data_IF_423113280956
#
_entry.id   IF_423113280956
#
_cell.length_a   1.000
_cell.length_b   1.000
_cell.length_c   1.000
_cell.angle_alpha   90.00
_cell.angle_beta   90.00
_cell.angle_gamma   90.00
#
_symmetry.space_group_name_H-M   'P 1'
#
loop_
_entity.id
_entity.type
_entity.pdbx_description
1 polymer ?
#
# COMPACT_ATOMS: atom_id res chain seq x y z
N UNK A 1 -19.34 -21.15 -0.75
CA UNK A 1 -18.22 -20.09 -0.66
C UNK A 1 -18.96 -18.81 -1.11
N UNK A 2 -19.45 -17.74 -0.48
CA UNK A 2 -19.90 -16.61 -1.19
C UNK A 2 -18.90 -15.71 -1.38
N UNK A 3 -18.61 -15.79 -2.54
CA UNK A 3 -17.90 -15.32 -4.10
C UNK A 3 -18.01 -13.94 -3.27
N UNK A 4 -16.91 -13.35 -2.82
CA UNK A 4 -16.91 -11.41 -2.58
C UNK A 4 -17.94 -10.74 -3.53
N UNK A 5 -19.47 -10.08 -3.32
CA UNK A 5 -20.02 -9.61 -3.94
C UNK A 5 -19.67 -8.18 -4.07
N UNK A 6 -18.22 -8.30 -4.52
CA UNK A 6 -17.94 -7.02 -5.72
C UNK A 6 -19.16 -6.79 -6.79
N UNK A 7 -19.58 -5.99 -6.51
CA UNK A 7 -20.74 -5.41 -7.90
C UNK A 7 -19.40 -5.38 -9.16
N UNK A 8 -20.00 -5.75 -10.32
CA UNK A 8 -18.90 -5.17 -10.91
C UNK A 8 -18.88 -3.98 -11.25
N UNK A 9 -19.83 -3.10 -11.37
CA UNK A 9 -19.97 -1.56 -11.15
C UNK A 9 -18.37 -1.26 -10.45
N UNK A 10 -18.41 -1.12 -9.30
CA UNK A 10 -16.92 -1.15 -8.56
C UNK A 10 -15.57 -1.60 -8.97
N UNK A 11 -15.79 -2.51 -10.04
CA UNK A 11 -14.41 -2.98 -10.05
C UNK A 11 -13.43 -2.04 -11.19
N UNK A 12 -13.93 -1.01 -11.99
CA UNK A 12 -13.42 0.26 -12.59
C UNK A 12 -12.64 1.27 -11.38
N UNK A 13 -13.54 1.28 -10.14
CA UNK A 13 -12.67 2.22 -8.97
C UNK A 13 -11.80 1.58 -8.64
N UNK A 14 -12.33 0.04 -7.28
CA UNK A 14 -10.67 -0.75 -7.35
C UNK A 14 -9.71 -0.31 -7.94
N UNK A 15 -9.74 -0.77 -9.45
CA UNK A 15 -8.46 -0.81 -10.36
C UNK A 15 -7.98 0.66 -10.06
N UNK A 16 -8.97 1.37 -9.75
CA UNK A 16 -8.26 2.86 -10.49
C UNK A 16 -7.45 2.95 -8.93
N UNK A 17 -8.15 2.40 -7.84
CA UNK A 17 -7.56 2.77 -6.26
C UNK A 17 -6.12 2.26 -6.10
N UNK A 18 -6.04 1.15 -6.81
CA UNK A 18 -4.71 -0.32 -6.50
C UNK A 18 -3.99 0.12 -7.29
N UNK A 19 -4.08 1.08 -8.36
CA UNK A 19 -3.25 1.46 -9.43
C UNK A 19 -2.33 2.76 -8.92
N UNK A 20 -3.22 3.45 -8.31
CA UNK A 20 -2.83 5.10 -7.51
C UNK A 20 -2.02 4.35 -6.10
N UNK A 21 -2.55 3.35 -5.54
CA UNK A 21 -1.81 3.13 -4.45
C UNK A 21 -0.75 2.57 -4.59
N UNK A 22 -0.24 1.71 -5.84
CA UNK A 22 0.70 1.32 -6.45
C UNK A 22 1.80 2.59 -6.81
N UNK A 23 1.58 3.28 -7.37
CA UNK A 23 2.33 4.60 -7.96
C UNK A 23 2.44 5.44 -6.40
N UNK A 24 1.92 5.30 -5.35
CA UNK A 24 1.97 6.21 -3.94
C UNK A 24 3.02 5.29 -3.48
N UNK A 25 3.02 3.95 -3.18
CA UNK A 25 4.33 3.26 -2.71
C UNK A 25 5.07 3.48 -3.11
N UNK A 26 5.45 3.05 -4.83
CA UNK A 26 6.22 2.46 -5.41
C UNK A 26 7.31 3.88 -5.23
N UNK A 27 6.65 4.91 -4.93
CA UNK A 27 7.41 6.50 -5.11
C UNK A 27 7.92 6.70 -3.77
N UNK A 28 7.21 5.58 -2.39
CA UNK A 28 7.81 6.54 -1.27
C UNK A 28 8.28 5.15 -0.75
N UNK A 29 8.78 4.56 -1.52
CA UNK A 29 9.56 3.14 -0.79
C UNK A 29 10.89 3.17 -1.44
N UNK A 30 11.97 2.69 -0.64
CA UNK A 30 13.39 2.55 -2.00
C UNK A 30 13.45 1.03 -1.46
N UNK A 31 12.44 0.22 -1.03
CA UNK A 31 12.54 -1.49 -0.98
C UNK A 31 12.76 -2.14 -2.78
N UNK A 32 13.87 -2.85 -2.71
CA UNK A 32 13.40 -3.88 -3.68
C UNK A 32 11.91 -4.31 -4.09
N UNK A 33 11.78 -4.42 -5.85
CA UNK A 33 10.43 -4.96 -5.74
C UNK A 33 9.82 -5.98 -5.46
N UNK A 34 10.95 -7.55 -4.93
CA UNK A 34 10.47 -8.69 -4.14
C UNK A 34 9.73 -8.62 -2.98
N UNK A 35 10.35 -6.71 -2.56
CA UNK A 35 10.09 -6.93 -1.35
C UNK A 35 8.87 -6.90 -0.45
N UNK A 36 8.05 -8.03 1.01
CA UNK A 36 7.10 -8.62 1.12
C UNK A 36 5.84 -7.97 1.76
N UNK A 37 6.70 -6.80 2.01
CA UNK A 37 5.08 -5.87 2.29
C UNK A 37 4.84 -4.57 0.95
N UNK A 38 5.37 -4.41 0.58
CA UNK A 38 4.67 -3.78 -1.10
C UNK A 38 3.56 -3.96 -1.13
N UNK A 39 3.11 -5.15 -1.63
CA UNK A 39 1.74 -5.93 -1.82
C UNK A 39 0.77 -5.54 -0.52
N UNK A 40 1.19 -6.18 0.16
CA UNK A 40 0.38 -5.43 1.87
C UNK A 40 0.48 -4.26 1.71
N UNK A 41 1.26 -3.26 1.51
CA UNK A 41 0.79 -1.47 1.74
C UNK A 41 0.09 -1.00 0.62
N UNK A 42 0.17 -1.82 -0.64
CA UNK A 42 -1.18 -1.68 -1.50
C UNK A 42 -2.44 -1.83 -1.34
N UNK A 43 -2.16 -3.17 -0.81
CA UNK A 43 -3.61 -3.15 -0.23
C UNK A 43 -4.36 -2.59 0.75
N UNK A 44 -3.77 -2.13 1.74
CA UNK A 44 -4.10 -1.24 3.00
C UNK A 44 -4.12 0.07 2.55
N UNK A 45 -3.72 0.69 1.94
CA UNK A 45 -4.07 1.87 1.45
C UNK A 45 -5.18 1.75 0.27
N UNK A 46 -4.93 1.07 -0.60
CA UNK A 46 -6.34 0.93 -1.45
C UNK A 46 -7.79 0.45 -1.02
N UNK A 47 -7.29 -0.30 0.11
CA UNK A 47 -8.75 -0.03 1.29
C UNK A 47 -9.24 0.74 1.88
N UNK A 48 -8.18 1.62 2.66
CA UNK A 48 -8.31 2.77 3.24
C UNK A 48 -9.30 3.51 2.63
N UNK A 49 -8.54 4.10 1.01
CA UNK A 49 -9.09 4.89 0.26
C UNK A 49 -10.14 4.80 -0.08
N UNK A 50 -10.52 3.31 -0.57
CA UNK A 50 -12.24 2.49 -0.73
C UNK A 50 -13.34 3.39 0.43
N UNK A 51 -12.73 2.93 1.69
CA UNK A 51 -13.86 3.62 2.57
C UNK A 51 -13.72 5.51 3.08
N UNK A 52 -12.87 6.02 2.41
CA UNK A 52 -12.01 7.29 2.97
C UNK A 52 -11.39 7.77 2.00
N UNK A 53 -11.66 7.95 0.72
CA UNK A 53 -10.84 8.76 -0.18
C UNK A 53 -9.81 9.78 -0.18
N UNK A 54 -10.05 10.60 1.08
CA UNK A 54 -9.87 11.63 1.42
C UNK A 54 -8.62 11.34 2.51
N UNK A 55 -8.74 10.17 3.13
CA UNK A 55 -7.45 9.89 4.27
C UNK A 55 -8.03 10.62 5.02
N UNK A 56 -9.38 11.22 5.50
CA UNK A 56 -9.89 12.14 6.20
C UNK A 56 -9.43 11.77 7.83
N UNK A 57 -9.41 10.78 8.29
CA UNK A 57 -9.39 9.97 9.69
C UNK A 57 -7.71 9.59 9.48
N UNK A 58 -6.97 10.01 8.35
CA UNK A 58 -5.74 9.29 8.94
C UNK A 58 -5.45 8.11 8.14
N UNK A 59 -4.27 8.20 7.56
CA UNK A 59 -3.35 6.57 7.47
C UNK A 59 -3.66 5.87 8.61
N UNK A 60 -3.81 4.77 8.16
CA UNK A 60 -3.78 3.06 8.86
C UNK A 60 -2.76 3.10 9.27
N UNK A 61 -2.66 3.02 10.67
CA UNK A 61 -0.82 2.83 11.47
C UNK A 61 -0.19 1.78 11.36
N UNK A 62 -0.51 0.62 10.82
CA UNK A 62 -0.01 -0.47 10.17
C UNK A 62 0.71 -0.41 8.63
N UNK A 63 0.14 0.37 7.61
CA UNK A 63 0.49 1.06 6.58
C UNK A 63 1.56 2.29 6.85
N UNK A 64 1.91 2.98 7.88
CA UNK A 64 2.63 3.81 8.10
C UNK A 64 4.08 2.82 8.73
N UNK A 65 3.98 1.87 9.26
CA UNK A 65 4.89 1.06 9.84
C UNK A 65 5.31 0.14 8.77
N UNK A 66 4.46 -0.28 7.66
CA UNK A 66 5.02 -1.00 6.31
C UNK A 66 6.21 -0.04 5.36
N UNK A 67 5.44 1.63 5.35
CA UNK A 67 6.22 2.34 4.68
C UNK A 67 7.43 3.07 5.30
N UNK A 68 7.86 2.98 6.38
CA UNK A 68 8.76 3.43 7.46
C UNK A 68 9.71 1.92 7.29
N UNK A 69 9.15 0.56 7.43
CA UNK A 69 9.83 -0.71 6.95
C UNK A 69 10.27 -0.45 5.30
N UNK A 70 9.59 -0.13 4.28
CA UNK A 70 9.84 -0.29 2.58
C UNK A 70 11.28 1.41 2.41
N UNK A 71 10.93 2.22 3.59
CA UNK A 71 12.39 3.01 3.50
C UNK A 71 13.47 2.82 4.23
N UNK A 72 13.47 2.27 4.85
CA UNK A 72 14.59 1.66 5.72
C UNK A 72 14.99 0.65 4.75
N UNK A 73 14.33 -0.26 4.15
CA UNK A 73 15.06 -1.33 3.17
C UNK A 73 16.42 -0.72 2.31
N UNK A 74 16.70 0.52 2.19
CA UNK A 74 17.92 1.07 1.64
C UNK A 74 18.82 1.48 2.36
N UNK A 75 18.99 1.54 3.87
CA UNK A 75 19.79 1.81 4.90
C UNK A 75 20.62 0.77 5.34
N UNK A 76 20.62 -0.53 4.86
CA UNK A 76 21.30 -1.76 5.34
C UNK A 76 22.86 -1.46 4.72
N UNK A 77 23.56 -0.50 4.34
CA UNK A 77 24.86 -0.39 4.18
C UNK A 77 25.27 0.56 4.84
N UNK A 78 25.10 0.17 6.78
CA UNK A 78 26.09 1.30 8.00
C UNK A 78 26.76 0.11 8.35
N UNK A 79 27.85 -0.18 7.56
CA UNK A 79 29.48 -0.09 8.26
C UNK A 79 29.65 -0.83 9.48
N UNK A 80 29.37 -2.18 9.95
CA UNK A 80 29.44 -2.13 11.23
C UNK A 80 30.57 -3.29 11.60
N UNK A 81 31.58 -2.75 11.63
CA UNK A 81 33.08 -3.35 12.27
C UNK A 81 33.55 -4.35 11.71
#
# INVERSE_FOLDING_TARGET
>A
MVELNLDPAELPTITTLVNTSVEIISRSSDAPEDDTLTVPAVKVLAQAMYYDRGLANGMPKGLLMMLAHLQASSGGDNNGN
#
